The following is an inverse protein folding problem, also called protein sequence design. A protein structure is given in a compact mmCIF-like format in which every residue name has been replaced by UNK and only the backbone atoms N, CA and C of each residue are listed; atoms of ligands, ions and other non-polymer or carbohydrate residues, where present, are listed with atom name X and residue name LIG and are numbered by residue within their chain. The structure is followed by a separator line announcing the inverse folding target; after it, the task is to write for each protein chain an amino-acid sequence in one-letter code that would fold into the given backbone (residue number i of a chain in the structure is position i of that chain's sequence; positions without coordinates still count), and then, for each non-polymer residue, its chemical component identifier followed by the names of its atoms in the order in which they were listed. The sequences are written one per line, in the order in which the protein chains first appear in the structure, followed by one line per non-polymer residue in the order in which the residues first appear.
data_IF_238610802126
#
_entry.id   IF_238610802126
#
_cell.length_a   1.000
_cell.length_b   1.000
_cell.length_c   1.000
_cell.angle_alpha   90.00
_cell.angle_beta   90.00
_cell.angle_gamma   90.00
#
_symmetry.space_group_name_H-M   'P 1'
#
loop_
_entity.id
_entity.type
_entity.pdbx_description
1 polymer ?
#
# COMPACT_ATOMS: atom_id res chain seq x y z
N UNK A 1 -32.54 -9.48 -8.89
CA UNK A 1 -32.89 -8.40 -7.67
C UNK A 1 -32.94 -9.30 -6.23
N UNK A 2 -33.16 -10.45 -6.07
CA UNK A 2 -33.35 -10.81 -4.65
C UNK A 2 -32.28 -11.73 -3.62
N UNK A 3 -30.88 -11.78 -4.54
CA UNK A 3 -29.51 -12.28 -3.87
C UNK A 3 -29.16 -11.56 -3.22
N UNK A 4 -28.72 -10.03 -3.25
CA UNK A 4 -28.43 -8.97 -2.85
C UNK A 4 -29.05 -8.61 -1.27
N UNK A 5 -30.52 -8.73 -1.30
CA UNK A 5 -31.07 -8.34 -0.28
C UNK A 5 -30.81 -9.53 1.06
N UNK A 6 -30.90 -10.84 0.09
CA UNK A 6 -30.85 -12.08 1.27
C UNK A 6 -29.37 -11.94 1.83
N UNK A 7 -28.40 -11.51 0.62
CA UNK A 7 -27.06 -11.32 1.64
C UNK A 7 -27.19 -9.83 2.81
N UNK A 8 -28.31 -9.12 2.46
CA UNK A 8 -28.21 -8.69 3.60
C UNK A 8 -28.57 -8.85 5.17
N UNK A 9 -29.41 -10.05 4.76
CA UNK A 9 -30.29 -10.65 5.87
C UNK A 9 -29.64 -11.56 6.50
N UNK A 10 -28.51 -11.98 6.31
CA UNK A 10 -27.53 -13.10 6.57
C UNK A 10 -26.75 -12.98 7.03
N UNK A 11 -25.79 -11.25 6.79
CA UNK A 11 -25.19 -10.38 7.34
C UNK A 11 -24.87 -10.05 8.29
N UNK A 12 -26.56 -9.34 8.57
CA UNK A 12 -27.36 -8.73 10.04
C UNK A 12 -26.35 -7.42 10.01
N UNK A 13 -25.85 -7.45 11.82
CA UNK A 13 -25.59 -6.34 11.95
C UNK A 13 -23.88 -6.23 11.55
N UNK A 14 -23.24 -7.08 10.70
CA UNK A 14 -22.16 -7.18 10.16
C UNK A 14 -22.10 -6.89 8.44
N UNK A 15 -23.41 -6.61 8.51
CA UNK A 15 -22.95 -6.27 6.88
C UNK A 15 -22.85 -4.48 7.07
N UNK A 16 -21.46 -4.26 6.42
CA UNK A 16 -20.83 -3.15 6.12
C UNK A 16 -19.95 -2.70 7.30
N UNK A 17 -19.52 -3.57 8.91
CA UNK A 17 -18.71 -3.49 9.48
C UNK A 17 -17.59 -3.92 9.00
N UNK A 18 -16.72 -3.24 8.91
CA UNK A 18 -15.31 -3.42 8.85
C UNK A 18 -14.83 -4.29 9.32
N UNK A 19 -14.21 -5.82 8.63
CA UNK A 19 -14.29 -6.64 9.25
C UNK A 19 -13.22 -6.77 10.47
N UNK A 20 -13.39 -6.66 11.96
CA UNK A 20 -12.29 -6.53 12.46
C UNK A 20 -11.84 -8.21 12.54
N UNK A 21 -10.79 -7.75 12.50
CA UNK A 21 -9.71 -9.29 12.54
C UNK A 21 -9.07 -9.63 13.74
N UNK A 22 -9.43 -8.73 14.39
CA UNK A 22 -9.35 -9.43 16.46
C UNK A 22 -10.45 -8.37 17.32
N UNK A 23 -10.90 -9.14 17.97
CA UNK A 23 -12.05 -8.64 18.81
C UNK A 23 -11.10 -8.22 20.81
N UNK A 24 -9.82 -8.41 20.70
CA UNK A 24 -9.28 -7.79 21.91
C UNK A 24 -8.46 -7.36 21.79
N UNK A 25 -8.13 -6.39 20.50
CA UNK A 25 -7.12 -5.17 20.34
C UNK A 25 -8.06 -4.19 19.70
N UNK A 26 -8.17 -2.83 20.35
CA UNK A 26 -9.02 -1.69 20.39
C UNK A 26 -8.30 -0.46 19.03
N UNK A 27 -7.69 -1.37 18.60
CA UNK A 27 -6.83 -0.50 17.39
C UNK A 27 -8.66 -0.84 16.29
N UNK A 28 -9.39 0.77 15.94
CA UNK A 28 -9.81 1.09 15.19
C UNK A 28 -9.78 0.66 13.64
N UNK A 29 -10.19 -0.04 12.92
CA UNK A 29 -9.72 -0.78 11.51
C UNK A 29 -9.88 0.47 10.49
N UNK A 30 -10.80 1.97 10.94
CA UNK A 30 -10.41 2.66 9.98
C UNK A 30 -8.92 3.53 10.50
N UNK A 31 -7.74 3.59 11.43
CA UNK A 31 -6.33 3.90 11.88
C UNK A 31 -5.66 2.48 11.08
N UNK A 32 -5.97 1.16 11.65
CA UNK A 32 -5.15 0.06 10.70
C UNK A 32 -5.46 0.17 9.04
N UNK A 33 -6.68 0.48 8.80
CA UNK A 33 -6.50 1.07 7.04
C UNK A 33 -5.96 2.09 6.80
N UNK A 34 -6.20 3.00 7.18
CA UNK A 34 -5.49 4.60 7.05
C UNK A 34 -3.42 4.19 7.37
N UNK A 35 -2.98 3.59 7.76
CA UNK A 35 -1.89 3.33 8.68
C UNK A 35 -1.26 2.52 7.16
N UNK A 36 -1.87 1.44 6.84
CA UNK A 36 -1.93 0.34 6.10
C UNK A 36 -1.35 1.29 4.39
N UNK A 37 -2.68 2.19 4.30
CA UNK A 37 -2.64 2.82 3.34
C UNK A 37 -1.53 4.10 3.08
N UNK A 38 -1.34 4.65 3.91
CA UNK A 38 -0.14 5.41 4.09
C UNK A 38 1.23 4.76 4.14
N UNK A 39 1.39 3.69 4.69
CA UNK A 39 2.70 3.01 4.85
C UNK A 39 3.27 2.30 2.87
N UNK A 40 2.10 1.67 2.80
CA UNK A 40 1.90 1.32 1.12
C UNK A 40 2.36 2.29 -0.17
N UNK A 41 1.67 3.15 0.25
CA UNK A 41 2.11 4.83 -0.28
C UNK A 41 3.37 4.90 -0.60
N UNK A 42 4.17 5.29 1.08
CA UNK A 42 5.78 5.43 1.23
C UNK A 42 6.26 4.37 0.64
N UNK A 43 5.88 2.73 1.04
CA UNK A 43 6.27 2.05 -0.03
C UNK A 43 6.70 2.35 -1.35
N UNK A 44 5.74 2.37 -2.19
CA UNK A 44 5.66 3.00 -3.27
C UNK A 44 6.58 3.99 -3.89
N UNK A 45 6.74 4.90 -2.95
CA UNK A 45 7.46 6.44 -3.12
C UNK A 45 8.65 5.77 -2.85
N UNK A 46 9.53 5.05 -1.90
CA UNK A 46 10.82 3.96 -1.54
C UNK A 46 11.49 3.74 -2.86
N UNK A 47 10.40 2.52 -3.45
CA UNK A 47 10.65 1.97 -4.65
C UNK A 47 11.08 2.99 -5.39
N UNK A 48 10.22 4.11 -6.30
CA UNK A 48 10.46 4.72 -7.08
C UNK A 48 11.86 5.86 -7.00
N UNK A 49 12.25 6.50 -5.99
CA UNK A 49 13.12 7.10 -5.40
C UNK A 49 14.60 5.92 -5.45
N UNK A 50 14.55 4.65 -5.15
CA UNK A 50 15.73 3.97 -5.41
C UNK A 50 16.10 3.45 -6.72
N UNK A 51 14.44 3.05 -7.73
CA UNK A 51 14.68 3.07 -8.87
C UNK A 51 15.16 4.55 -9.80
N UNK A 52 14.70 5.57 -9.78
CA UNK A 52 15.51 6.68 -9.90
C UNK A 52 17.16 7.20 -9.56
N UNK A 53 17.23 6.82 -8.45
CA UNK A 53 18.96 6.81 -7.47
C UNK A 53 19.45 5.52 -8.59
N UNK A 54 19.12 4.68 -9.03
CA UNK A 54 19.85 3.51 -9.45
C UNK A 54 19.92 4.18 -11.03
N UNK A 55 18.86 4.49 -11.56
CA UNK A 55 19.03 5.07 -13.14
C UNK A 55 19.69 6.56 -13.49
N UNK A 56 20.48 6.92 -12.24
CA UNK A 56 20.77 8.44 -12.47
C UNK A 56 22.36 7.83 -12.28
N UNK A 57 22.50 6.99 -11.01
CA UNK A 57 23.81 6.28 -10.99
C UNK A 57 24.50 5.63 -12.38
N UNK A 58 23.41 4.99 -12.98
CA UNK A 58 23.90 3.56 -14.00
C UNK A 58 23.94 4.59 -15.20
N UNK A 59 22.98 5.92 -15.48
CA UNK A 59 23.40 6.38 -16.59
C UNK A 59 23.45 7.58 -16.92
N UNK A 60 23.12 8.48 -15.59
CA UNK A 60 23.50 10.53 -16.01
C UNK A 60 24.89 10.14 -15.16
N UNK A 61 25.54 9.28 -14.19
CA UNK A 61 26.51 10.03 -13.60
C UNK A 61 27.54 9.40 -15.14
N UNK A 62 27.60 8.24 -15.61
CA UNK A 62 28.37 8.00 -16.77
C UNK A 62 28.39 9.32 -17.65
N UNK A 63 27.06 9.16 -17.97
CA UNK A 63 26.80 10.77 -19.49
C UNK A 63 27.15 11.46 -19.04
N UNK A 64 27.15 12.21 -17.67
CA UNK A 64 27.78 13.48 -17.50
C UNK A 64 29.36 13.39 -17.30
N UNK A 65 29.96 12.29 -17.32
CA UNK A 65 31.22 12.17 -16.91
C UNK A 65 32.08 12.08 -15.64
N UNK A 66 30.51 11.89 -14.71
CA UNK A 66 30.97 12.05 -13.15
C UNK A 66 31.89 10.58 -13.07
N UNK A 67 31.56 9.48 -13.40
CA UNK A 67 32.48 8.65 -12.77
C UNK A 67 32.12 7.38 -13.91
N UNK A 68 33.04 6.35 -14.22
CA UNK A 68 32.75 5.40 -14.92
C UNK A 68 32.40 4.07 -14.27
N UNK A 69 31.22 3.03 -15.44
CA UNK A 69 30.85 2.29 -14.77
C UNK A 69 31.69 1.01 -15.52
N UNK A 70 32.59 0.25 -14.68
CA UNK A 70 33.56 -0.74 -14.99
C UNK A 70 32.76 -1.99 -15.40
N UNK A 71 32.80 -2.43 -16.31
CA UNK A 71 31.99 -3.69 -16.84
C UNK A 71 32.02 -4.70 -15.85
#
# INVERSE_FOLDING_TARGET
MGEAKRRKTALGETYGQEARILPWVPISKSQAELFVSWTTRGAWIGIGIMVTAWLTIRFIGPAFGWWQVVA
#
